data_IF_475192975690
#
_entry.id   IF_475192975690
#
_cell.length_a   1.000
_cell.length_b   1.000
_cell.length_c   1.000
_cell.angle_alpha   90.00
_cell.angle_beta   90.00
_cell.angle_gamma   90.00
#
_symmetry.space_group_name_H-M   'P 1'
#
loop_
_entity.id
_entity.type
_entity.pdbx_description
1 polymer ?
#
# COMPACT_ATOMS: atom_id res chain seq x y z
N UNK A 1 2.94 -4.58 13.29
CA UNK A 1 4.12 -4.37 12.07
C UNK A 1 4.28 -2.40 11.72
N UNK A 2 3.67 -2.10 11.12
CA UNK A 2 3.92 -0.74 10.54
C UNK A 2 4.19 0.24 11.69
N UNK A 3 3.32 0.39 12.65
CA UNK A 3 3.18 1.14 14.02
C UNK A 3 2.95 2.40 13.30
N UNK A 4 1.81 2.70 12.26
CA UNK A 4 1.58 3.97 11.25
C UNK A 4 0.11 3.39 11.29
N UNK A 5 -1.01 4.40 11.19
CA UNK A 5 -2.37 4.34 10.81
C UNK A 5 -2.49 4.20 9.29
N UNK A 6 -3.33 2.94 9.08
CA UNK A 6 -3.54 2.73 7.66
C UNK A 6 -4.96 3.05 7.14
N UNK A 7 -4.64 4.42 6.48
CA UNK A 7 -5.84 4.75 5.70
C UNK A 7 -6.27 4.21 4.44
N UNK A 8 -7.56 3.83 4.86
CA UNK A 8 -8.34 3.47 3.20
C UNK A 8 -9.33 4.15 2.44
N UNK A 9 -8.82 4.62 1.47
CA UNK A 9 -9.57 5.30 0.70
C UNK A 9 -10.85 4.95 -0.03
N UNK A 10 -12.02 5.39 -0.08
CA UNK A 10 -13.02 5.22 -0.95
C UNK A 10 -12.61 5.35 -2.77
N UNK A 11 -13.06 4.90 -3.23
CA UNK A 11 -12.65 4.83 -4.84
C UNK A 11 -11.52 4.52 -5.30
N UNK A 12 -10.64 3.94 -4.70
CA UNK A 12 -9.66 3.24 -5.09
C UNK A 12 -9.86 1.83 -6.02
N UNK A 13 -10.45 1.54 -6.87
CA UNK A 13 -10.80 1.31 -7.94
C UNK A 13 -10.43 1.95 -9.49
N UNK A 14 -10.81 2.82 -9.08
CA UNK A 14 -10.69 4.32 -10.17
C UNK A 14 -9.44 4.11 -10.59
N UNK A 15 -7.87 4.07 -10.49
CA UNK A 15 -6.61 3.51 -10.36
C UNK A 15 -6.46 4.32 -11.35
N UNK A 16 -5.77 3.90 -12.25
CA UNK A 16 -4.56 4.17 -12.79
C UNK A 16 -5.40 5.41 -14.27
N UNK A 17 -6.50 4.75 -15.14
CA UNK A 17 -7.14 4.94 -16.16
C UNK A 17 -7.65 6.41 -15.59
N UNK A 18 -8.22 6.85 -14.51
CA UNK A 18 -8.87 7.76 -13.72
C UNK A 18 -7.52 9.00 -13.81
N UNK A 19 -6.38 8.61 -13.39
CA UNK A 19 -5.41 9.65 -13.35
C UNK A 19 -4.88 10.31 -14.68
N UNK A 20 -5.04 9.06 -15.77
CA UNK A 20 -4.55 9.73 -16.79
C UNK A 20 -5.89 10.44 -17.70
N UNK A 21 -6.94 10.24 -17.33
CA UNK A 21 -8.24 11.46 -17.23
C UNK A 21 -8.15 12.20 -16.61
N UNK A 22 -7.55 12.52 -15.57
CA UNK A 22 -6.84 13.95 -14.78
C UNK A 22 -5.87 14.63 -15.47
N UNK A 23 -5.06 13.88 -15.79
CA UNK A 23 -3.42 14.39 -16.65
C UNK A 23 -4.36 15.50 -18.56
N UNK A 24 -5.01 14.31 -18.82
CA UNK A 24 -5.87 14.98 -19.83
C UNK A 24 -6.69 16.19 -19.33
N UNK A 25 -7.28 16.32 -18.49
CA UNK A 25 -7.93 17.73 -18.24
C UNK A 25 -7.53 18.63 -18.13
N UNK A 26 -6.28 18.63 -17.49
CA UNK A 26 -4.85 19.81 -16.73
C UNK A 26 -4.33 20.23 -18.14
N UNK A 27 -4.35 19.39 -18.95
CA UNK A 27 -3.76 19.60 -20.43
C UNK A 27 -4.82 20.37 -21.35
N UNK A 28 -5.95 20.46 -20.92
CA UNK A 28 -6.87 20.60 -21.64
C UNK A 28 -7.45 22.09 -21.09
N UNK A 29 -7.82 22.28 -19.75
CA UNK A 29 -8.32 23.16 -19.25
C UNK A 29 -7.18 24.07 -18.46
N UNK A 30 -6.17 23.99 -18.48
CA UNK A 30 -4.56 24.84 -17.53
C UNK A 30 -4.79 24.84 -16.21
N UNK A 31 -5.69 24.06 -15.42
CA UNK A 31 -5.95 23.95 -14.16
C UNK A 31 -5.21 23.31 -13.01
N UNK A 32 -4.78 23.76 -12.01
CA UNK A 32 -4.16 23.63 -10.91
C UNK A 32 -3.72 22.19 -10.54
N UNK A 33 -2.77 21.61 -11.10
CA UNK A 33 -2.55 19.63 -10.66
C UNK A 33 -2.72 19.58 -9.26
N UNK A 34 -2.35 20.02 -8.49
CA UNK A 34 -3.09 20.37 -6.83
C UNK A 34 -4.58 19.86 -6.15
N UNK A 35 -4.98 21.16 -7.11
CA UNK A 35 -6.80 21.18 -7.06
C UNK A 35 -7.32 19.70 -7.62
N UNK A 36 -6.97 19.36 -8.84
CA UNK A 36 -7.47 18.03 -9.65
C UNK A 36 -7.18 16.85 -9.53
N UNK A 37 -5.93 17.01 -9.07
CA UNK A 37 -5.04 15.83 -8.04
C UNK A 37 -5.56 15.69 -6.79
N UNK A 38 -6.53 15.91 -6.34
CA UNK A 38 -6.84 15.67 -4.89
C UNK A 38 -6.99 14.33 -4.23
N UNK A 39 -6.70 14.11 -3.21
CA UNK A 39 -7.06 12.86 -2.71
C UNK A 39 -8.65 12.61 -2.29
N UNK A 40 -9.02 11.14 -2.79
CA UNK A 40 -10.16 10.49 -2.60
C UNK A 40 -10.68 10.67 -1.38
N UNK A 41 -11.87 10.86 -0.78
CA UNK A 41 -12.65 10.52 0.34
C UNK A 41 -12.05 9.43 1.35
N UNK A 42 -11.70 9.64 2.39
CA UNK A 42 -11.33 8.27 3.29
C UNK A 42 -12.31 7.52 3.86
N UNK A 43 -12.27 6.27 3.56
CA UNK A 43 -13.47 5.34 4.15
C UNK A 43 -13.41 4.80 5.39
N UNK A 44 -12.56 4.25 5.97
CA UNK A 44 -11.59 4.40 7.27
C UNK A 44 -10.15 4.32 7.34
N UNK A 45 -10.05 4.59 8.58
CA UNK A 45 -8.48 4.70 9.65
C UNK A 45 -8.09 3.36 10.35
N UNK A 46 -7.61 2.65 10.16
CA UNK A 46 -7.21 1.57 10.90
C UNK A 46 -5.98 1.81 12.10
N UNK A 47 -6.35 1.91 13.16
CA UNK A 47 -4.99 2.33 13.48
C UNK A 47 -4.06 1.43 14.43
N UNK A 48 -2.99 1.24 14.89
CA UNK A 48 -2.09 0.31 15.19
C UNK A 48 -2.72 -0.45 16.11
N UNK A 49 -2.58 -1.81 16.53
CA UNK A 49 -2.92 -2.37 18.27
C UNK A 49 -1.80 -2.27 18.57
N UNK A 50 -1.15 -1.56 19.90
CA UNK A 50 0.11 -1.32 20.23
C UNK A 50 0.42 -2.50 21.03
N UNK A 51 -0.52 -3.20 21.80
CA UNK A 51 -0.67 -4.46 21.99
C UNK A 51 -0.27 -6.09 21.39
N UNK A 52 0.05 -5.83 20.30
CA UNK A 52 0.41 -6.88 19.04
C UNK A 52 1.89 -6.25 19.11
N UNK A 53 2.25 -5.40 19.05
CA UNK A 53 3.41 -4.81 18.30
C UNK A 53 4.46 -5.60 18.69
N UNK A 54 5.01 -6.15 20.11
CA UNK A 54 6.18 -7.06 20.22
C UNK A 54 5.92 -8.63 19.59
N UNK A 55 5.08 -9.40 19.97
CA UNK A 55 4.16 -10.15 19.04
C UNK A 55 4.90 -10.08 17.21
N UNK A 56 4.08 -8.97 16.77
CA UNK A 56 4.42 -8.79 15.28
C UNK A 56 6.12 -9.05 15.23
N UNK A 57 6.65 -8.22 15.94
CA UNK A 57 8.45 -7.90 16.00
C UNK A 57 8.89 -9.95 15.89
N UNK A 58 8.37 -10.07 16.82
CA UNK A 58 9.34 -11.66 16.97
C UNK A 58 8.90 -12.13 15.67
N UNK A 59 7.82 -12.13 15.27
CA UNK A 59 7.37 -13.01 14.06
C UNK A 59 7.97 -12.42 13.05
N UNK A 60 8.22 -11.02 12.67
CA UNK A 60 9.49 -10.82 11.50
C UNK A 60 10.78 -10.98 12.00
N UNK A 61 11.37 -11.26 13.07
CA UNK A 61 12.91 -11.31 12.68
C UNK A 61 12.49 -13.08 12.54
N UNK A 62 11.45 -14.03 12.91
CA UNK A 62 12.09 -15.37 12.39
C UNK A 62 11.47 -15.40 10.71
N UNK A 63 10.36 -14.64 10.43
CA UNK A 63 10.43 -14.20 9.07
C UNK A 63 11.71 -14.25 8.27
N UNK A 64 12.26 -13.25 8.65
CA UNK A 64 13.65 -12.19 8.41
C UNK A 64 14.72 -13.53 8.18
N UNK A 65 14.97 -14.63 9.46
CA UNK A 65 15.94 -14.94 9.71
C UNK A 65 15.50 -16.70 8.66
N UNK A 66 13.77 -17.19 8.47
CA UNK A 66 13.55 -18.40 7.71
C UNK A 66 13.58 -18.07 5.97
N UNK A 67 13.08 -16.89 5.44
CA UNK A 67 13.42 -16.73 4.13
C UNK A 67 14.42 -16.72 3.02
N UNK A 68 15.73 -16.38 3.93
CA UNK A 68 16.79 -16.73 2.91
C UNK A 68 17.01 -17.87 3.07
N UNK A 69 17.30 -18.67 4.70
CA UNK A 69 17.65 -20.10 4.88
C UNK A 69 17.17 -20.88 3.93
N UNK A 70 15.49 -20.57 3.36
CA UNK A 70 14.70 -21.95 2.77
C UNK A 70 14.49 -21.43 1.53
N UNK A 71 15.45 -20.23 0.61
CA UNK A 71 15.74 -19.50 -0.44
C UNK A 71 15.69 -20.70 -1.56
N UNK A 72 16.30 -21.16 -1.45
CA UNK A 72 17.23 -22.72 -2.43
C UNK A 72 15.79 -23.67 -2.55
N UNK A 73 15.12 -23.81 -1.66
CA UNK A 73 13.56 -24.82 -1.64
C UNK A 73 12.37 -24.35 -2.51
N UNK A 74 12.61 -23.04 -2.99
CA UNK A 74 11.35 -22.15 -3.47
C UNK A 74 11.96 -21.96 -4.75
N UNK A 75 13.51 -22.07 -5.48
CA UNK A 75 13.27 -22.38 -6.47
C UNK A 75 13.74 -23.76 -7.32
N UNK A 76 13.68 -24.70 -6.66
CA UNK A 76 13.44 -26.53 -7.07
C UNK A 76 12.30 -26.01 -7.64
N UNK A 77 11.66 -26.19 -9.18
CA UNK A 77 11.02 -26.47 -9.56
C UNK A 77 10.83 -28.12 -9.99
N UNK A 78 9.92 -28.46 -9.23
CA UNK A 78 9.38 -30.32 -9.22
C UNK A 78 9.72 -30.67 -10.46
N UNK A 79 10.17 -31.74 -10.89
CA UNK A 79 10.08 -32.42 -11.95
C UNK A 79 9.06 -32.97 -12.28
#
# INVERSE_FOLDING_TARGET
>A
MLQRPLIRHSGAELGAAFGAARLGLIAAEGGDPASICSCPPIAEVLEPQSELFENYQDLLIRYRRLYPALQEEFQRIPR
#
